data_IF_512862874835
#
_entry.id   IF_512862874835
#
_cell.length_a   1.000
_cell.length_b   1.000
_cell.length_c   1.000
_cell.angle_alpha   90.00
_cell.angle_beta   90.00
_cell.angle_gamma   90.00
#
_symmetry.space_group_name_H-M   'P 1'
#
loop_
_entity.id
_entity.type
_entity.pdbx_description
1 polymer ?
#
# COMPACT_ATOMS: atom_id res chain seq x y z
N UNK A 1 2.22 -23.68 4.16
CA UNK A 1 0.52 -23.35 3.23
C UNK A 1 0.56 -23.45 2.29
N UNK A 2 -0.38 -23.62 1.15
CA UNK A 2 -0.31 -23.20 -0.10
C UNK A 2 -1.55 -22.36 -0.04
N UNK A 3 -1.38 -21.02 0.02
CA UNK A 3 -2.16 -20.15 -0.19
C UNK A 3 -2.64 -20.11 -1.75
N UNK A 4 -3.76 -20.48 -2.17
CA UNK A 4 -4.49 -20.30 -3.74
C UNK A 4 -5.30 -19.37 -3.55
N UNK A 5 -6.40 -18.78 -3.05
CA UNK A 5 -7.31 -18.18 -3.32
C UNK A 5 -6.91 -16.62 -2.73
N UNK A 6 -7.59 -15.62 -3.63
CA UNK A 6 -7.38 -14.09 -2.78
C UNK A 6 -8.12 -13.90 -1.13
N UNK A 7 -9.45 -14.47 -0.82
CA UNK A 7 -9.63 -14.80 0.02
C UNK A 7 -8.92 -15.43 1.43
N UNK A 8 -7.92 -16.53 0.67
CA UNK A 8 -7.08 -16.73 1.55
C UNK A 8 -5.86 -16.33 1.83
N UNK A 9 -4.97 -15.74 1.00
CA UNK A 9 -4.31 -14.43 1.60
C UNK A 9 -4.52 -13.64 2.15
N UNK A 10 -5.63 -12.95 1.57
CA UNK A 10 -6.37 -11.63 2.42
C UNK A 10 -6.38 -11.99 4.19
N UNK A 11 -6.91 -13.12 4.56
CA UNK A 11 -7.92 -13.58 5.41
C UNK A 11 -5.91 -14.27 6.53
N UNK A 12 -5.38 -14.61 5.49
CA UNK A 12 -3.57 -14.67 6.56
C UNK A 12 -3.21 -13.27 6.33
N UNK A 13 -3.20 -12.71 5.87
CA UNK A 13 -2.51 -11.20 6.30
C UNK A 13 -2.71 -10.63 7.72
N UNK A 14 -4.30 -10.69 7.70
CA UNK A 14 -4.53 -10.16 8.90
C UNK A 14 -5.34 -11.32 10.03
N UNK A 15 -4.78 -12.19 10.03
CA UNK A 15 -4.85 -13.76 10.98
C UNK A 15 -5.22 -13.03 12.51
N UNK A 16 -5.18 -13.87 13.17
CA UNK A 16 -5.54 -13.77 14.52
C UNK A 16 -3.53 -13.41 15.01
N UNK A 17 -3.58 -11.99 15.89
CA UNK A 17 -2.51 -11.54 15.97
C UNK A 17 -1.81 -11.15 15.19
N UNK A 18 -1.84 -11.06 14.01
CA UNK A 18 -1.26 -10.78 12.95
C UNK A 18 -1.58 -9.16 12.39
N UNK A 19 -0.80 -8.25 12.04
CA UNK A 19 -0.50 -7.24 11.21
C UNK A 19 0.10 -6.77 10.36
N UNK A 20 0.12 -5.60 9.56
CA UNK A 20 0.58 -5.83 8.38
C UNK A 20 1.43 -4.43 8.73
N UNK A 21 3.15 -4.63 8.40
CA UNK A 21 4.17 -3.81 8.28
C UNK A 21 4.32 -3.30 7.09
N UNK A 22 4.10 -1.70 6.84
CA UNK A 22 4.68 -1.37 6.24
C UNK A 22 5.95 -0.69 5.81
N UNK A 23 7.16 -0.92 5.00
CA UNK A 23 7.90 -0.82 4.71
C UNK A 23 8.36 -0.27 3.34
N UNK A 24 7.55 0.54 2.81
CA UNK A 24 7.33 1.15 1.33
C UNK A 24 7.56 2.36 1.50
N UNK A 25 8.11 2.71 2.14
CA UNK A 25 8.90 4.13 2.16
C UNK A 25 9.62 4.81 0.54
N UNK A 26 9.51 5.38 -0.02
CA UNK A 26 10.09 5.94 -1.30
C UNK A 26 11.24 6.44 -0.69
N UNK A 27 11.99 6.66 -1.89
CA UNK A 27 13.74 6.80 -1.59
C UNK A 27 13.77 7.91 -0.88
N UNK A 28 12.54 9.44 -1.88
CA UNK A 28 13.13 10.70 -1.00
C UNK A 28 12.14 10.52 0.72
N UNK A 29 11.27 9.78 1.14
CA UNK A 29 10.76 9.41 2.42
C UNK A 29 11.61 9.11 3.06
N UNK A 30 12.97 7.98 2.57
CA UNK A 30 14.08 7.47 3.82
C UNK A 30 15.18 8.57 3.79
N UNK A 31 15.24 9.57 2.95
CA UNK A 31 16.21 10.16 3.06
C UNK A 31 15.64 11.33 4.13
N UNK A 32 14.50 11.80 4.07
CA UNK A 32 14.10 12.88 4.85
C UNK A 32 14.26 11.88 6.55
N UNK A 33 14.13 10.37 6.57
CA UNK A 33 14.10 9.57 7.69
C UNK A 33 15.57 9.89 8.31
N UNK A 34 16.64 9.25 7.14
CA UNK A 34 18.09 9.39 7.27
C UNK A 34 18.57 10.17 7.57
N UNK A 35 18.08 11.37 7.13
CA UNK A 35 19.07 13.22 7.81
C UNK A 35 18.74 13.32 9.27
N UNK A 36 17.69 13.15 9.55
CA UNK A 36 17.05 13.42 10.76
C UNK A 36 18.39 12.17 11.93
N UNK A 37 19.24 11.38 11.20
CA UNK A 37 20.03 10.83 12.22
C UNK A 37 21.47 10.63 11.59
N UNK A 38 21.75 11.30 10.66
CA UNK A 38 22.99 12.01 9.89
C UNK A 38 23.08 10.13 9.32
N UNK A 39 22.44 9.62 8.81
CA UNK A 39 22.93 9.05 7.76
C UNK A 39 22.44 9.22 6.23
N UNK A 40 23.69 8.89 5.54
CA UNK A 40 22.96 8.99 4.17
C UNK A 40 22.53 7.82 3.08
N UNK A 41 21.91 8.88 2.66
CA UNK A 41 20.63 7.72 2.01
C UNK A 41 21.23 7.17 0.12
N UNK A 42 22.02 6.35 0.81
CA UNK A 42 22.16 5.30 -0.35
C UNK A 42 21.09 4.28 -0.38
N UNK A 43 21.29 3.52 -2.25
CA UNK A 43 20.42 2.05 -1.88
C UNK A 43 21.13 1.05 -0.83
N UNK A 44 22.16 1.18 -0.38
CA UNK A 44 22.96 0.11 0.05
C UNK A 44 22.16 0.29 1.87
N UNK A 45 22.19 1.45 1.84
CA UNK A 45 21.64 1.88 3.48
C UNK A 45 19.97 1.91 3.41
N UNK A 46 19.66 2.14 2.53
CA UNK A 46 17.87 1.81 2.68
C UNK A 46 18.08 0.34 2.19
N UNK A 47 18.65 -0.74 1.70
CA UNK A 47 18.26 -1.95 1.93
C UNK A 47 19.09 -2.58 2.94
N UNK A 48 20.16 -1.64 3.98
CA UNK A 48 20.44 -2.41 5.34
C UNK A 48 19.13 -2.34 6.54
N UNK A 49 18.44 -1.13 6.12
CA UNK A 49 17.23 -0.57 6.90
C UNK A 49 16.17 -1.77 6.96
N UNK A 50 15.71 -1.75 5.65
CA UNK A 50 15.01 -2.67 5.38
C UNK A 50 15.53 -4.41 6.03
N UNK A 51 16.28 -4.91 5.23
CA UNK A 51 16.98 -5.69 6.26
C UNK A 51 17.17 -6.15 7.47
N UNK A 52 17.19 -5.16 8.36
CA UNK A 52 17.08 -4.81 9.38
C UNK A 52 15.65 -5.12 10.42
N UNK A 53 15.01 -4.49 9.41
CA UNK A 53 13.21 -4.85 9.62
C UNK A 53 12.89 -6.21 9.55
N UNK A 54 13.81 -6.78 8.52
CA UNK A 54 13.07 -7.81 8.09
C UNK A 54 13.37 -9.19 8.36
N UNK A 55 14.91 -8.86 9.53
CA UNK A 55 15.28 -10.10 10.19
C UNK A 55 15.01 -9.68 11.94
N UNK A 56 14.45 -8.76 12.11
CA UNK A 56 13.92 -8.62 13.63
C UNK A 56 13.13 -9.88 13.76
N UNK A 57 13.02 -10.02 15.34
CA UNK A 57 12.21 -11.29 15.94
C UNK A 57 10.63 -11.23 15.87
N UNK A 58 10.26 -9.73 15.68
CA UNK A 58 8.98 -9.70 16.12
C UNK A 58 8.39 -9.38 14.62
N UNK A 59 8.77 -9.94 13.60
CA UNK A 59 7.93 -10.40 12.25
C UNK A 59 6.74 -11.55 12.53
N UNK A 60 8.24 -12.79 12.98
CA UNK A 60 7.67 -14.07 12.91
C UNK A 60 6.54 -14.48 13.90
N UNK A 61 5.54 -14.21 13.30
CA UNK A 61 4.14 -14.62 14.14
C UNK A 61 3.55 -13.04 14.71
N UNK A 62 3.99 -12.07 14.43
CA UNK A 62 3.40 -10.99 14.76
C UNK A 62 2.76 -10.40 13.22
N UNK A 63 3.20 -10.19 12.07
CA UNK A 63 3.43 -9.82 11.41
C UNK A 63 2.52 -10.87 9.60
N UNK A 64 1.91 -10.79 9.29
CA UNK A 64 1.18 -11.31 8.13
C UNK A 64 1.17 -10.86 6.90
N UNK A 65 2.22 -9.38 6.54
CA UNK A 65 2.35 -9.27 5.05
C UNK A 65 3.28 -8.02 5.49
N UNK A 66 4.36 -7.68 4.56
CA UNK A 66 4.85 -6.29 4.14
C UNK A 66 4.63 -5.84 3.14
N UNK A 67 4.61 -4.60 2.97
CA UNK A 67 4.05 -3.26 2.03
C UNK A 67 5.72 -2.94 1.35
N UNK A 68 6.19 -3.37 0.27
CA UNK A 68 7.37 -3.10 -0.14
C UNK A 68 7.42 -1.92 -1.17
N UNK A 69 8.57 -1.65 -1.33
CA UNK A 69 8.79 -0.31 -2.79
C UNK A 69 9.43 -1.45 -3.70
N UNK A 70 9.35 -0.44 -4.51
CA UNK A 70 9.37 -1.27 -6.23
C UNK A 70 11.72 -1.58 -5.93
N UNK A 71 11.74 -0.41 -5.29
CA UNK A 71 13.50 -0.80 -5.18
C UNK A 71 14.11 -2.19 -4.39
N UNK A 72 13.09 -2.44 -3.18
CA UNK A 72 13.23 -3.55 -2.21
C UNK A 72 13.24 -4.57 -2.44
N UNK A 73 11.53 -4.47 -3.11
CA UNK A 73 11.64 -6.20 -3.67
C UNK A 73 12.27 -6.82 -4.73
N UNK A 74 13.43 -5.97 -5.29
CA UNK A 74 14.45 -6.18 -5.97
C UNK A 74 15.73 -6.53 -6.01
N UNK A 75 16.13 -6.59 -4.29
CA UNK A 75 17.15 -6.52 -3.37
C UNK A 75 17.59 -7.82 -3.05
N UNK A 76 18.63 -8.16 -2.57
CA UNK A 76 19.04 -9.02 -1.82
C UNK A 76 19.69 -8.65 -0.73
N UNK A 77 19.74 -9.27 0.75
CA UNK A 77 20.01 -9.26 1.88
C UNK A 77 21.72 -9.14 1.80
N UNK A 78 22.57 -8.59 2.66
CA UNK A 78 23.81 -9.01 2.55
C UNK A 78 24.36 -10.23 2.05
N UNK A 79 24.10 -11.35 2.85
CA UNK A 79 24.32 -12.41 2.35
C UNK A 79 23.62 -13.11 1.53
N UNK A 80 22.71 -12.10 0.29
CA UNK A 80 22.76 -13.45 -0.93
C UNK A 80 21.30 -13.28 -0.40
N UNK A 81 20.69 -13.65 0.17
CA UNK A 81 18.71 -13.76 0.20
C UNK A 81 18.19 -12.66 -0.54
N UNK A 82 17.43 -13.05 -1.26
CA UNK A 82 16.45 -11.97 -1.58
C UNK A 82 15.63 -11.51 -0.47
N UNK A 83 15.43 -10.17 -0.30
CA UNK A 83 14.18 -9.78 0.71
C UNK A 83 12.86 -10.33 0.86
N UNK A 84 12.67 -10.66 -0.37
CA UNK A 84 11.34 -11.47 -0.62
C UNK A 84 11.88 -12.89 0.32
N UNK A 85 12.63 -13.70 -0.15
CA UNK A 85 12.80 -14.92 0.26
C UNK A 85 13.56 -14.68 2.49
N UNK A 86 13.62 -13.86 1.90
CA UNK A 86 13.90 -13.37 3.67
C UNK A 86 12.23 -13.18 4.45
N UNK A 87 11.38 -12.87 4.14
CA UNK A 87 9.97 -11.94 4.85
C UNK A 87 9.16 -13.67 4.75
N UNK A 88 9.51 -14.08 3.28
CA UNK A 88 8.60 -15.53 3.87
C UNK A 88 9.19 -16.31 4.27
N UNK A 89 10.43 -16.86 5.04
CA UNK A 89 11.19 -17.63 5.78
C UNK A 89 10.42 -17.28 7.19
N UNK A 90 9.85 -15.78 7.71
CA UNK A 90 9.30 -15.23 8.67
C UNK A 90 8.06 -15.55 8.57
N UNK A 91 7.36 -16.06 7.89
CA UNK A 91 6.04 -15.80 8.09
C UNK A 91 5.44 -14.95 6.96
N UNK A 92 6.08 -13.70 6.89
CA UNK A 92 4.87 -12.89 6.39
C UNK A 92 5.50 -12.96 4.80
N UNK A 93 4.06 -12.62 4.52
CA UNK A 93 3.82 -12.61 2.71
C UNK A 93 4.28 -11.05 2.21
N UNK A 94 5.10 -10.85 0.86
CA UNK A 94 5.29 -9.82 0.51
C UNK A 94 4.41 -9.26 -0.25
N UNK A 95 4.01 -7.90 0.02
CA UNK A 95 3.22 -6.67 -0.71
C UNK A 95 4.03 -5.90 -0.96
N UNK A 96 3.36 -4.95 -2.15
CA UNK A 96 4.04 -3.90 -2.87
C UNK A 96 3.10 -2.97 -3.42
N UNK A 97 3.88 -1.87 -3.34
CA UNK A 97 3.21 -0.46 -3.31
C UNK A 97 3.11 0.03 -5.17
N UNK A 98 1.82 0.13 -5.44
CA UNK A 98 1.79 0.35 -6.90
C UNK A 98 1.58 2.15 -7.38
N UNK A 99 0.73 2.87 -6.43
CA UNK A 99 0.51 4.10 -6.79
C UNK A 99 2.29 4.58 -7.48
N UNK A 100 1.72 5.78 -7.66
CA UNK A 100 2.73 6.76 -8.65
C UNK A 100 2.85 8.29 -8.14
N UNK A 101 2.15 8.53 -7.05
CA UNK A 101 2.15 9.51 -6.52
C UNK A 101 0.31 10.53 -6.68
N UNK A 102 0.71 11.48 -6.23
CA UNK A 102 -0.30 12.42 -6.27
C UNK A 102 -0.55 13.81 -7.50
N UNK A 103 -1.46 13.60 -8.19
CA UNK A 103 -1.57 14.82 -9.14
C UNK A 103 -2.79 15.62 -8.46
N UNK A 104 -2.72 17.09 -8.70
CA UNK A 104 -3.59 18.18 -8.10
C UNK A 104 -4.77 17.71 -9.25
N UNK A 105 -5.91 18.36 -8.52
CA UNK A 105 -7.81 18.18 -8.65
C UNK A 105 -7.64 19.90 -9.26
N UNK A 106 -7.53 20.02 -10.54
CA UNK A 106 -7.70 21.13 -11.26
C UNK A 106 -6.88 22.42 -10.24
N UNK A 107 -7.34 23.50 -9.90
CA UNK A 107 -6.71 24.66 -8.98
C UNK A 107 -7.54 24.41 -7.74
N UNK A 108 -7.30 22.98 -6.96
CA UNK A 108 -7.42 22.84 -5.47
C UNK A 108 -6.67 22.68 -5.23
N UNK A 109 -6.24 22.36 -3.64
CA UNK A 109 -5.20 21.67 -2.52
C UNK A 109 -5.61 20.05 -2.73
N UNK A 110 -7.13 19.68 -3.53
CA UNK A 110 -7.19 18.15 -3.67
C UNK A 110 -6.26 17.37 -4.32
N UNK A 111 -6.17 16.23 -4.56
CA UNK A 111 -5.23 15.53 -5.32
C UNK A 111 -6.16 14.21 -5.47
N UNK A 112 -5.65 13.53 -6.75
CA UNK A 112 -6.21 12.10 -7.33
C UNK A 112 -4.71 11.65 -7.00
N UNK A 113 -4.83 10.13 -6.77
CA UNK A 113 -3.39 9.56 -6.45
C UNK A 113 -3.19 8.63 -7.84
N UNK A 114 -2.12 8.89 -8.71
CA UNK A 114 -2.24 8.30 -10.24
C UNK A 114 -1.13 7.00 -10.35
N UNK A 115 -1.07 5.88 -11.77
CA UNK A 115 -0.40 4.66 -11.35
C UNK A 115 -1.10 3.80 -12.16
N UNK A 116 -2.06 4.27 -12.58
CA UNK A 116 -3.43 2.80 -13.36
C UNK A 116 -2.39 2.58 -14.55
N UNK A 117 -1.55 3.60 -15.52
CA UNK A 117 -1.32 3.39 -16.94
C UNK A 117 -0.29 2.70 -16.65
N UNK A 118 -0.20 1.31 -17.55
CA UNK A 118 0.98 0.52 -17.45
C UNK A 118 0.78 -0.47 -16.12
N UNK A 119 -0.02 -0.21 -14.90
CA UNK A 119 -0.35 -1.06 -13.74
C UNK A 119 -0.19 -2.74 -14.33
N UNK A 120 -1.27 -3.25 -15.37
CA UNK A 120 -1.03 -4.58 -15.41
C UNK A 120 0.22 -5.22 -16.06
N UNK A 121 1.13 -4.76 -16.25
CA UNK A 121 2.21 -5.27 -16.99
C UNK A 121 3.15 -4.82 -15.56
N UNK A 122 3.11 -3.86 -15.12
CA UNK A 122 3.95 -3.93 -13.49
C UNK A 122 3.49 -5.08 -12.30
N UNK A 123 2.16 -5.35 -12.57
CA UNK A 123 1.73 -6.41 -11.66
C UNK A 123 2.39 -7.90 -12.11
N UNK A 124 2.23 -8.10 -13.66
CA UNK A 124 2.81 -9.12 -13.82
C UNK A 124 4.00 -9.45 -13.71
N UNK A 125 5.14 -8.65 -13.71
CA UNK A 125 6.41 -8.31 -13.12
C UNK A 125 6.29 -8.63 -11.95
N UNK A 126 5.07 -8.62 -10.70
CA UNK A 126 5.46 -8.32 -9.31
C UNK A 126 5.31 -9.45 -8.55
N UNK A 127 3.72 -10.52 -9.98
CA UNK A 127 3.91 -11.35 -9.58
C UNK A 127 4.93 -12.64 -9.63
N UNK A 128 5.71 -12.69 -10.62
CA UNK A 128 7.36 -12.94 -10.80
C UNK A 128 8.00 -13.01 -9.50
N UNK A 129 8.32 -11.76 -9.27
CA UNK A 129 9.12 -11.66 -8.05
C UNK A 129 8.91 -11.91 -6.74
N UNK A 130 7.22 -12.27 -6.46
CA UNK A 130 6.78 -13.29 -5.76
C UNK A 130 5.69 -12.10 -4.74
N UNK A 131 5.65 -11.21 -4.90
CA UNK A 131 4.10 -10.41 -4.45
C UNK A 131 2.98 -10.96 -4.45
N UNK A 132 2.48 -11.26 -3.26
CA UNK A 132 1.29 -12.09 -2.92
C UNK A 132 -0.02 -10.56 -2.49
N UNK A 133 -0.07 -9.41 -2.46
CA UNK A 133 -0.92 -8.23 -2.31
C UNK A 133 -0.23 -7.21 -2.99
N UNK A 134 -0.90 -6.10 -3.46
CA UNK A 134 -0.63 -4.43 -3.93
C UNK A 134 -0.77 -3.86 -2.22
N UNK A 135 0.00 -2.74 -2.32
CA UNK A 135 -1.14 -1.18 -1.87
C UNK A 135 -1.32 -0.09 -2.80
N UNK A 136 -2.22 0.81 -2.80
CA UNK A 136 -2.43 1.93 -2.87
C UNK A 136 -3.42 3.07 -2.36
N UNK A 137 -2.47 3.98 -2.18
CA UNK A 137 -2.89 5.28 -1.12
C UNK A 137 -3.70 5.86 -2.18
N UNK A 138 -4.92 6.93 -1.57
CA UNK A 138 -5.70 8.18 -2.01
C UNK A 138 -5.57 8.17 -0.71
N UNK A 139 -5.09 9.76 -1.30
CA UNK A 139 -4.97 11.09 -0.14
C UNK A 139 -5.86 11.94 -0.22
N UNK A 140 -6.84 11.74 1.07
CA UNK A 140 -8.19 12.73 1.35
C UNK A 140 -7.85 13.79 2.28
N UNK A 141 -7.86 15.31 2.09
CA UNK A 141 -7.89 16.37 2.97
C UNK A 141 -9.02 16.79 3.37
N UNK A 142 -8.93 17.40 4.73
CA UNK A 142 -9.72 17.67 5.44
C UNK A 142 -9.73 19.41 5.36
N UNK A 143 -10.62 20.90 5.46
CA UNK A 143 -10.36 22.00 5.16
C UNK A 143 -12.05 22.66 5.16
N UNK A 144 -11.45 23.61 4.65
CA UNK A 144 -12.87 24.33 4.21
C UNK A 144 -13.52 24.41 3.08
N UNK A 145 -14.86 23.38 2.94
CA UNK A 145 -15.38 22.86 1.97
C UNK A 145 -14.85 21.66 1.56
N UNK A 146 -13.48 21.46 1.92
CA UNK A 146 -12.86 19.98 1.83
C UNK A 146 -13.26 18.63 2.48
N UNK A 147 -12.76 17.38 2.50
CA UNK A 147 -13.57 17.05 0.85
C UNK A 147 -14.56 17.40 -0.17
N UNK A 148 -14.10 17.49 -1.61
CA UNK A 148 -15.36 17.66 -2.71
C UNK A 148 -16.16 16.51 -2.85
N UNK A 149 -16.73 16.03 -3.05
CA UNK A 149 -17.85 15.43 -3.57
C UNK A 149 -16.65 14.88 -4.79
N UNK A 150 -16.81 15.76 -5.66
CA UNK A 150 -15.11 15.29 -7.03
C UNK A 150 -14.05 14.55 -6.90
N UNK A 151 -13.42 15.16 -5.36
CA UNK A 151 -12.21 14.59 -4.61
C UNK A 151 -12.67 13.13 -4.48
N UNK A 152 -13.72 13.06 -4.09
CA UNK A 152 -13.60 11.48 -3.05
C UNK A 152 -14.47 10.82 -4.42
N UNK A 153 -14.91 11.06 -5.21
CA UNK A 153 -15.26 9.95 -6.38
C UNK A 153 -14.02 10.00 -7.21
N UNK A 154 -13.38 10.80 -7.83
CA UNK A 154 -12.27 10.52 -8.42
C UNK A 154 -11.32 9.67 -7.86
N UNK A 155 -10.71 9.46 -6.62
CA UNK A 155 -9.96 8.79 -5.87
C UNK A 155 -10.46 7.52 -5.28
N UNK A 156 -12.06 7.52 -5.45
CA UNK A 156 -12.49 5.74 -5.00
C UNK A 156 -12.76 5.10 -6.05
N UNK A 157 -12.92 5.95 -7.44
CA UNK A 157 -13.01 5.29 -8.34
C UNK A 157 -11.91 4.58 -8.89
N UNK A 158 -11.01 5.61 -8.77
CA UNK A 158 -9.29 4.71 -9.05
C UNK A 158 -8.71 4.09 -8.19
N UNK A 159 -9.49 4.06 -7.32
CA UNK A 159 -9.37 2.61 -6.36
C UNK A 159 -9.80 1.45 -6.49
N UNK A 160 -11.06 1.41 -7.30
CA UNK A 160 -11.71 -0.21 -7.22
C UNK A 160 -10.89 -0.06 -8.53
N UNK A 161 -10.72 0.94 -10.21
CA UNK A 161 -10.44 0.48 -11.06
C UNK A 161 -8.96 -0.47 -10.70
N UNK A 162 -8.12 0.26 -9.97
CA UNK A 162 -6.68 -0.21 -9.31
C UNK A 162 -6.82 -1.84 -9.04
N UNK A 163 -8.17 -1.75 -7.63
CA UNK A 163 -8.27 -3.51 -7.41
C UNK A 163 -8.93 -4.24 -8.32
N UNK A 164 -9.68 -3.82 -9.28
CA UNK A 164 -10.05 -4.82 -9.97
C UNK A 164 -8.81 -5.45 -11.10
N UNK A 165 -8.06 -4.43 -11.67
CA UNK A 165 -6.91 -5.41 -12.33
C UNK A 165 -5.48 -5.81 -11.83
N UNK A 166 -5.52 -5.80 -10.37
CA UNK A 166 -4.87 -6.65 -8.98
C UNK A 166 -5.45 -7.84 -9.02
N UNK A 167 -7.07 -7.77 -8.87
CA UNK A 167 -7.41 -9.03 -8.91
C UNK A 167 -7.41 -10.06 -9.80
N UNK A 168 -7.45 -8.89 -11.66
CA UNK A 168 -7.34 -10.07 -12.51
C UNK A 168 -5.78 -10.61 -12.41
N UNK A 169 -4.92 -10.12 -11.58
CA UNK A 169 -3.40 -10.50 -11.73
C UNK A 169 -2.93 -12.01 -10.48
N UNK A 170 -4.25 -12.10 -10.04
CA UNK A 170 -4.27 -12.98 -8.82
C UNK A 170 -3.90 -12.42 -7.39
N UNK A 171 -3.61 -10.97 -7.43
CA UNK A 171 -2.64 -10.37 -6.12
C UNK A 171 -4.33 -9.77 -5.40
N UNK A 172 -4.08 -9.41 -3.77
CA UNK A 172 -5.09 -9.17 -3.28
C UNK A 172 -4.93 -7.25 -3.32
N UNK A 173 -5.47 -6.82 -3.28
CA UNK A 173 -5.04 -5.10 -3.43
C UNK A 173 -5.82 -4.71 -2.41
N UNK A 174 -4.88 -4.02 -1.51
CA UNK A 174 -5.04 -3.16 -0.07
C UNK A 174 -5.55 -1.97 -0.32
N UNK A 175 -6.69 -1.52 -0.92
CA UNK A 175 -7.09 -0.45 -1.25
C UNK A 175 -7.31 0.97 -0.24
N UNK A 176 -6.70 1.79 0.17
CA UNK A 176 -5.93 2.56 0.95
C UNK A 176 -6.86 4.26 0.92
N UNK A 177 -8.12 4.58 1.23
CA UNK A 177 -8.75 6.04 1.80
C UNK A 177 -8.31 6.70 2.56
N UNK A 178 -7.09 7.04 2.88
CA UNK A 178 -6.77 7.75 3.36
C UNK A 178 -6.86 9.05 3.72
N UNK A 179 -8.11 9.47 5.02
CA UNK A 179 -8.13 10.74 5.65
C UNK A 179 -7.10 11.72 6.34
N UNK A 180 -6.42 12.46 5.66
CA UNK A 180 -5.25 13.18 6.60
C UNK A 180 -5.41 13.50 7.95
N UNK A 181 -5.06 13.14 8.83
CA UNK A 181 -4.74 13.64 10.40
C UNK A 181 -4.55 15.46 11.13
N UNK A 182 -4.00 15.67 9.63
CA UNK A 182 -3.13 16.78 9.93
C UNK A 182 -4.22 17.68 9.60
N UNK A 183 -3.98 18.75 10.29
CA UNK A 183 -5.50 20.08 10.75
C UNK A 183 -5.92 20.37 11.30
N UNK A 184 -6.62 21.36 11.62
CA UNK A 184 -7.86 21.86 12.76
C UNK A 184 -9.28 21.16 12.59
N UNK A 185 -9.48 20.09 12.02
CA UNK A 185 -10.85 19.52 11.91
C UNK A 185 -10.76 18.62 13.13
N UNK A 186 -12.49 18.28 13.64
CA UNK A 186 -12.86 17.57 14.68
C UNK A 186 -12.96 16.09 14.69
N UNK A 187 -12.90 15.08 15.48
CA UNK A 187 -12.95 13.69 14.92
C UNK A 187 -14.04 13.73 14.67
N UNK A 188 -15.46 14.16 14.66
CA UNK A 188 -16.69 13.92 14.04
C UNK A 188 -16.41 14.54 12.47
N UNK A 189 -15.57 15.36 12.05
CA UNK A 189 -15.61 15.90 10.53
C UNK A 189 -14.63 14.89 9.90
N UNK A 190 -13.58 13.93 10.75
CA UNK A 190 -12.98 12.98 10.59
C UNK A 190 -13.58 11.86 9.86
N UNK A 191 -14.59 11.58 11.34
CA UNK A 191 -15.63 10.17 10.76
C UNK A 191 -16.52 10.44 9.81
N UNK A 192 -17.04 11.65 9.39
CA UNK A 192 -18.26 12.01 7.98
C UNK A 192 -17.21 11.78 6.98
N UNK A 193 -16.03 12.72 6.86
CA UNK A 193 -15.18 12.57 5.48
C UNK A 193 -14.66 11.09 5.28
N UNK A 194 -14.07 9.93 6.32
CA UNK A 194 -14.22 9.00 6.18
C UNK A 194 -15.36 7.84 6.14
N UNK A 195 -16.40 8.19 6.43
CA UNK A 195 -17.62 7.45 6.28
C UNK A 195 -18.08 7.80 4.44
N UNK A 196 -18.08 8.97 4.29
CA UNK A 196 -18.12 9.18 2.55
C UNK A 196 -17.72 8.53 1.72
N UNK A 197 -16.00 8.38 2.55
CA UNK A 197 -14.78 7.71 1.22
C UNK A 197 -15.23 6.91 1.13
N UNK A 198 -15.55 5.55 2.21
CA UNK A 198 -15.75 4.44 2.17
C UNK A 198 -17.13 4.11 1.66
N UNK A 199 -18.17 4.64 1.68
CA UNK A 199 -19.27 4.74 0.92
C UNK A 199 -19.49 4.59 -0.52
N UNK A 200 -18.84 5.59 -1.02
CA UNK A 200 -17.93 5.75 -1.98
C UNK A 200 -17.03 4.77 -2.58
N UNK A 201 -16.14 4.49 -2.37
CA UNK A 201 -15.38 3.40 -2.43
C UNK A 201 -15.74 1.91 -2.65
N UNK A 202 -16.97 1.69 -1.83
CA UNK A 202 -17.38 0.28 -1.87
C UNK A 202 -18.49 0.06 -2.92
N UNK A 203 -18.98 1.35 -3.40
CA UNK A 203 -20.22 1.88 -4.31
C UNK A 203 -19.30 1.25 -5.69
N UNK A 204 -18.12 1.87 -5.92
CA UNK A 204 -17.20 1.70 -6.99
C UNK A 204 -17.00 -0.01 -7.00
N UNK A 205 -16.17 -0.49 -5.74
CA UNK A 205 -15.79 -1.53 -6.01
C UNK A 205 -16.73 -2.58 -6.26
N UNK A 206 -18.31 -2.49 -6.21
CA UNK A 206 -19.68 -3.62 -6.51
C UNK A 206 -19.33 -3.25 -7.98
N UNK A 207 -19.49 -1.95 -8.48
CA UNK A 207 -19.79 -1.58 -9.90
C UNK A 207 -18.88 -2.11 -10.53
N UNK A 208 -17.62 -1.74 -10.36
CA UNK A 208 -16.20 -3.18 -10.90
C UNK A 208 -16.01 -4.27 -10.85
N UNK A 209 -16.98 -5.19 -10.08
CA UNK A 209 -16.89 -6.60 -10.05
C UNK A 209 -16.19 -6.86 -9.06
N UNK A 210 -15.39 -6.03 -8.35
CA UNK A 210 -13.99 -6.65 -6.91
C UNK A 210 -14.55 -7.44 -6.41
N UNK A 211 -13.95 -8.22 -6.05
CA UNK A 211 -14.17 -9.24 -4.69
C UNK A 211 -14.15 -8.76 -3.65
N UNK A 212 -14.93 -8.33 -2.96
CA UNK A 212 -14.31 -7.87 -2.03
C UNK A 212 -13.97 -8.74 -0.62
N UNK A 213 -13.95 -9.79 -1.08
CA UNK A 213 -13.58 -11.00 0.57
C UNK A 213 -12.36 -10.95 0.34
N UNK A 214 -11.40 -10.44 -0.75
CA UNK A 214 -10.10 -11.09 -1.25
C UNK A 214 -9.46 -9.59 -1.68
#
# INVERSE_FOLDING_TARGET
>A
MSLNTLEEIASYIVSDGKGILAADESNPTCTKRFDTIGVESTEESRRDYREMLFRSGGIQGNIGGVILFDETIRQNAKDGTSLVDLMNSQGALPGIKVDKGLQPIGDSDETVTVGLEGLDERLKEYVVLGAKFTKWRAVIKIGNNLPTDNCIDANMKALADYAKVVQDNGMVPMVEPEVLMEGDHSIEECFAATERSLKSLFHHLKENGVNIKG
#
